data_IF_756790754866
#
_entry.id   IF_756790754866
#
_cell.length_a   1.000
_cell.length_b   1.000
_cell.length_c   1.000
_cell.angle_alpha   90.00
_cell.angle_beta   90.00
_cell.angle_gamma   90.00
#
_symmetry.space_group_name_H-M   'P 1'
#
loop_
_entity.id
_entity.type
_entity.pdbx_description
1 polymer ?
#
# COMPACT_ATOMS: atom_id res chain seq x y z
N UNK A 1 -39.11 8.80 -19.13
CA UNK A 1 -38.00 9.74 -17.73
C UNK A 1 -37.06 9.12 -17.70
N UNK A 2 -35.93 9.70 -18.05
CA UNK A 2 -34.12 9.45 -18.12
C UNK A 2 -33.91 9.06 -16.87
N UNK A 3 -34.09 10.05 -16.39
CA UNK A 3 -33.13 10.57 -15.11
C UNK A 3 -33.20 9.51 -14.01
N UNK A 4 -34.09 8.45 -13.74
CA UNK A 4 -33.48 7.37 -12.37
C UNK A 4 -32.63 6.06 -13.19
N UNK A 5 -32.54 5.97 -14.34
CA UNK A 5 -31.46 4.77 -14.71
C UNK A 5 -30.24 5.54 -15.01
N UNK A 6 -30.26 6.44 -15.14
CA UNK A 6 -28.63 7.04 -14.58
C UNK A 6 -28.53 7.41 -13.51
N UNK A 7 -29.02 7.63 -12.63
CA UNK A 7 -28.63 7.67 -11.19
C UNK A 7 -28.41 6.49 -10.61
N UNK A 8 -29.17 5.35 -10.68
CA UNK A 8 -28.88 3.97 -10.68
C UNK A 8 -27.80 3.36 -10.93
N UNK A 9 -27.34 3.67 -12.66
CA UNK A 9 -25.59 3.67 -12.86
C UNK A 9 -24.90 3.98 -12.06
N UNK A 10 -25.24 5.43 -11.95
CA UNK A 10 -24.08 6.14 -11.24
C UNK A 10 -23.94 6.18 -9.78
N UNK A 11 -24.90 5.42 -9.04
CA UNK A 11 -25.10 4.65 -7.70
C UNK A 11 -24.28 3.63 -7.75
N UNK A 12 -24.56 2.37 -8.58
CA UNK A 12 -23.69 1.19 -8.77
C UNK A 12 -22.57 1.26 -8.75
N UNK A 13 -21.57 2.24 -9.33
CA UNK A 13 -20.44 2.68 -10.12
C UNK A 13 -19.72 3.04 -8.83
N UNK A 14 -20.75 3.38 -7.93
CA UNK A 14 -19.78 4.73 -7.03
C UNK A 14 -19.95 3.43 -5.56
N UNK A 15 -20.56 2.44 -5.37
CA UNK A 15 -20.61 1.51 -4.83
C UNK A 15 -19.61 0.36 -5.12
N UNK A 16 -19.33 -0.01 -6.00
CA UNK A 16 -18.22 -0.90 -6.78
C UNK A 16 -16.81 0.04 -6.43
N UNK A 17 -16.65 1.27 -6.74
CA UNK A 17 -15.58 1.97 -6.50
C UNK A 17 -15.12 1.92 -5.21
N UNK A 18 -16.53 2.32 -4.24
CA UNK A 18 -15.71 2.12 -2.65
C UNK A 18 -15.68 0.61 -1.89
N UNK A 19 -15.64 -0.06 -2.82
CA UNK A 19 -16.17 -2.18 -2.47
C UNK A 19 -14.50 -2.26 -2.95
N UNK A 20 -14.15 -1.77 -3.77
CA UNK A 20 -12.72 -2.00 -4.72
C UNK A 20 -11.74 -1.49 -3.61
N UNK A 21 -11.91 0.06 -3.40
CA UNK A 21 -11.31 0.60 -2.20
C UNK A 21 -11.35 -0.18 -0.63
N UNK A 22 -12.06 -0.55 -0.49
CA UNK A 22 -11.80 -1.51 0.80
C UNK A 22 -10.93 -2.62 0.69
N UNK A 23 -11.35 -3.36 -0.81
CA UNK A 23 -10.57 -4.50 -0.47
C UNK A 23 -8.98 -4.11 -0.48
N UNK A 24 -8.71 -3.23 -1.59
CA UNK A 24 -7.28 -2.71 -1.38
C UNK A 24 -6.68 -2.53 0.28
N UNK A 25 -7.51 -1.35 0.37
CA UNK A 25 -7.17 -1.05 1.76
C UNK A 25 -6.87 -2.63 2.71
N UNK A 26 -7.99 -3.58 2.71
CA UNK A 26 -7.61 -4.71 3.75
C UNK A 26 -6.29 -5.13 3.23
N UNK A 27 -6.18 -5.69 2.03
CA UNK A 27 -5.10 -6.34 1.28
C UNK A 27 -3.37 -5.57 1.48
N UNK A 28 -3.59 -4.20 1.43
CA UNK A 28 -2.26 -3.78 1.90
C UNK A 28 -2.09 -3.90 3.84
N UNK A 29 -3.56 -3.92 4.38
CA UNK A 29 -2.87 -4.35 6.26
C UNK A 29 -2.31 -5.78 6.43
N UNK A 30 -3.11 -6.83 5.29
CA UNK A 30 -2.36 -8.00 5.22
C UNK A 30 -0.82 -7.76 4.91
N UNK A 31 -0.11 -7.09 3.70
CA UNK A 31 0.74 -7.03 3.01
C UNK A 31 1.79 -6.74 4.49
N UNK A 32 0.88 -5.26 5.26
CA UNK A 32 1.95 -4.90 6.48
C UNK A 32 2.55 -5.68 7.48
N UNK A 33 1.19 -6.24 7.68
CA UNK A 33 1.60 -7.86 8.70
C UNK A 33 2.34 -8.59 8.23
N UNK A 34 2.25 -9.09 7.26
CA UNK A 34 3.49 -10.29 6.69
C UNK A 34 4.71 -9.78 6.63
N UNK A 35 4.98 -8.61 6.08
CA UNK A 35 6.48 -7.92 5.67
C UNK A 35 6.65 -7.57 7.24
N UNK A 36 6.21 -6.96 8.35
CA UNK A 36 6.12 -6.80 9.54
C UNK A 36 6.80 -7.93 10.49
N UNK A 37 6.66 -9.05 10.12
CA UNK A 37 6.50 -10.42 10.86
C UNK A 37 8.17 -10.75 10.41
N UNK A 38 8.50 -10.68 9.10
CA UNK A 38 10.15 -10.84 8.82
C UNK A 38 10.96 -9.78 9.18
N UNK A 39 10.16 -8.71 9.53
CA UNK A 39 11.11 -6.81 9.37
C UNK A 39 11.79 -7.37 11.44
N UNK A 40 13.00 -6.80 11.63
CA UNK A 40 13.06 -7.06 13.06
C UNK A 40 12.59 -5.42 13.64
N UNK A 41 12.04 -4.49 12.52
CA UNK A 41 11.36 -3.27 13.28
C UNK A 41 10.35 -2.76 11.62
N UNK A 42 9.21 -2.29 12.07
CA UNK A 42 8.53 -2.10 10.88
C UNK A 42 7.94 0.00 11.11
N UNK A 43 7.71 0.57 10.57
CA UNK A 43 6.73 1.56 10.26
C UNK A 43 6.43 1.88 9.53
N UNK A 44 5.07 2.41 9.96
CA UNK A 44 3.76 3.29 8.96
C UNK A 44 4.19 4.20 8.27
N UNK A 45 4.00 4.89 7.68
CA UNK A 45 3.71 6.21 7.48
C UNK A 45 2.95 6.44 6.69
N UNK A 46 2.53 7.94 6.51
CA UNK A 46 1.26 8.37 6.46
C UNK A 46 0.92 7.94 4.61
N UNK A 47 0.04 7.49 4.50
CA UNK A 47 0.08 7.35 2.76
C UNK A 47 -0.63 8.32 2.30
N UNK A 48 0.08 8.74 0.87
CA UNK A 48 0.46 10.40 0.49
C UNK A 48 -1.41 10.10 -0.10
N UNK A 49 -2.14 11.44 0.45
CA UNK A 49 -3.39 11.53 0.30
C UNK A 49 -3.52 11.97 -1.50
N UNK A 50 -4.18 10.97 -2.02
CA UNK A 50 -4.27 11.02 -3.71
C UNK A 50 -4.94 12.04 -3.77
N UNK A 51 -5.47 12.82 -3.29
CA UNK A 51 -6.17 14.44 -3.80
C UNK A 51 -4.71 15.12 -4.09
N UNK A 52 -3.96 15.07 -3.50
CA UNK A 52 -2.51 15.76 -3.92
C UNK A 52 -1.71 15.11 -4.94
N UNK A 53 -1.66 13.96 -5.25
CA UNK A 53 -0.88 13.31 -6.22
C UNK A 53 -1.05 13.39 -7.99
N UNK A 54 -2.72 13.94 -8.28
CA UNK A 54 -3.62 13.91 -9.23
C UNK A 54 -3.06 12.74 -10.39
N UNK A 55 -2.84 11.46 -9.38
CA UNK A 55 -2.82 10.05 -10.46
C UNK A 55 -4.19 9.43 -9.53
N UNK A 56 -4.46 8.36 -11.00
CA UNK A 56 -5.65 7.43 -10.08
C UNK A 56 -4.72 6.42 -9.21
N UNK A 57 -3.46 6.22 -9.13
CA UNK A 57 -2.78 5.38 -8.20
C UNK A 57 -2.41 6.08 -7.03
N UNK A 58 -4.13 5.17 -5.80
CA UNK A 58 -3.77 5.90 -4.64
C UNK A 58 -2.86 4.65 -4.18
N UNK A 59 -2.05 5.41 -3.06
CA UNK A 59 -0.97 4.93 -2.20
C UNK A 59 -1.76 4.40 -1.06
N UNK A 60 -1.58 3.20 -0.56
CA UNK A 60 -2.63 2.37 0.23
C UNK A 60 -1.54 2.16 1.21
N UNK A 61 -0.27 1.88 1.11
CA UNK A 61 0.44 1.26 2.01
C UNK A 61 2.14 2.19 1.62
N UNK A 62 2.91 2.83 2.84
CA UNK A 62 4.33 3.82 2.59
C UNK A 62 5.19 2.93 4.16
N UNK A 63 5.44 2.27 4.11
CA UNK A 63 6.35 1.27 5.09
C UNK A 63 7.64 1.53 4.62
N UNK A 64 8.26 1.36 6.33
CA UNK A 64 9.38 1.31 6.70
C UNK A 64 9.74 -0.06 7.16
N UNK A 65 10.58 -1.05 6.64
CA UNK A 65 10.79 -2.00 7.62
C UNK A 65 12.92 -2.37 7.55
N UNK A 66 13.03 -2.64 8.28
CA UNK A 66 14.14 -3.12 9.28
C UNK A 66 14.33 -4.87 9.10
N UNK A 67 15.31 -4.68 8.10
CA UNK A 67 15.33 -6.26 7.80
C UNK A 67 16.82 -6.49 8.30
N UNK A 68 17.31 -8.10 8.88
CA UNK A 68 18.65 -8.50 9.51
C UNK A 68 19.41 -8.17 8.01
N UNK A 69 20.75 -8.11 7.90
CA UNK A 69 21.85 -8.61 7.76
C UNK A 69 21.74 -10.02 6.92
N UNK A 70 21.43 -10.15 5.73
CA UNK A 70 21.24 -11.35 4.91
C UNK A 70 20.15 -11.90 4.99
N UNK A 71 18.58 -11.31 4.78
CA UNK A 71 17.37 -11.49 4.95
C UNK A 71 16.81 -10.43 3.98
N UNK A 72 17.25 -10.02 3.60
CA UNK A 72 16.94 -9.00 2.46
C UNK A 72 16.66 -9.76 1.08
N UNK A 73 17.38 -10.78 0.85
CA UNK A 73 16.70 -11.79 -0.59
C UNK A 73 15.57 -11.97 0.12
N UNK A 74 15.15 -12.57 1.18
CA UNK A 74 13.92 -13.96 1.51
C UNK A 74 12.76 -12.87 1.82
N UNK A 75 13.63 -11.05 2.32
CA UNK A 75 12.10 -10.15 2.03
C UNK A 75 11.17 -9.89 1.01
N UNK A 76 12.68 -9.82 0.14
CA UNK A 76 12.42 -9.03 -1.21
C UNK A 76 11.29 -10.28 -1.93
N UNK A 77 11.70 -11.44 -2.02
CA UNK A 77 11.14 -12.24 -2.48
C UNK A 77 9.81 -12.22 -1.93
N UNK A 78 9.26 -12.46 -0.67
CA UNK A 78 8.47 -12.49 0.04
C UNK A 78 7.07 -11.39 -0.19
N UNK A 79 7.91 -10.00 -0.16
CA UNK A 79 7.23 -8.92 -0.77
C UNK A 79 6.61 -8.90 -2.39
N UNK A 80 7.64 -9.86 -2.95
CA UNK A 80 7.04 -9.75 -4.57
C UNK A 80 6.07 -10.86 -4.62
N UNK A 81 5.28 -11.44 -3.34
CA UNK A 81 4.62 -12.78 -3.60
C UNK A 81 3.47 -12.15 -3.53
N UNK A 82 3.74 -11.36 -2.34
CA UNK A 82 2.52 -10.25 -1.67
C UNK A 82 1.89 -9.15 -2.90
N UNK A 83 2.70 -8.70 -3.80
CA UNK A 83 2.47 -7.89 -4.94
C UNK A 83 1.58 -8.48 -5.98
N UNK A 84 0.65 -7.98 -6.61
CA UNK A 84 -0.56 -8.32 -7.31
C UNK A 84 -1.98 -8.45 -6.89
N UNK A 85 -3.08 -8.87 -7.69
CA UNK A 85 -4.62 -8.66 -7.12
C UNK A 85 -4.62 -7.52 -7.07
N UNK A 86 -4.32 -6.65 -7.87
CA UNK A 86 -5.04 -5.33 -7.88
C UNK A 86 -3.98 -4.35 -7.05
N UNK A 87 -2.76 -4.69 -6.40
CA UNK A 87 -2.52 -3.82 -5.59
C UNK A 87 -0.68 -4.19 -6.52
N UNK A 88 -0.05 -2.95 -6.49
CA UNK A 88 1.36 -2.70 -7.41
C UNK A 88 2.13 -2.65 -5.85
N UNK A 89 2.88 -3.14 -5.97
CA UNK A 89 3.90 -3.45 -4.76
C UNK A 89 5.85 -2.73 -5.37
N UNK A 90 5.89 -1.60 -4.45
CA UNK A 90 7.44 -1.21 -4.92
C UNK A 90 8.15 -1.47 -4.00
N UNK A 91 9.30 -1.70 -3.71
CA UNK A 91 10.24 -1.80 -2.69
C UNK A 91 11.53 -0.62 -3.59
N UNK A 92 11.82 -0.09 -2.59
CA UNK A 92 12.72 1.60 -2.97
C UNK A 92 14.31 0.88 -1.94
N UNK A 93 14.09 0.26 -1.44
CA UNK A 93 15.28 -0.20 -0.94
C UNK A 93 16.69 -1.10 -1.81
N UNK A 94 17.43 -1.47 -1.14
CA UNK A 94 17.92 -1.76 0.19
C UNK A 94 18.71 0.12 0.95
N UNK A 95 18.40 0.48 1.58
CA UNK A 95 19.11 1.90 2.23
C UNK A 95 19.72 1.53 3.17
N UNK A 96 20.76 2.66 3.73
CA UNK A 96 22.24 2.19 4.23
C UNK A 96 20.97 2.38 6.12
N UNK A 97 21.72 1.67 6.61
CA UNK A 97 20.74 1.60 7.93
C UNK A 97 20.62 2.64 8.34
N UNK A 98 21.17 4.10 8.49
CA UNK A 98 21.08 5.02 9.22
C UNK A 98 19.64 5.90 8.57
N UNK A 99 19.31 5.33 7.49
CA UNK A 99 18.08 6.09 6.49
C UNK A 99 16.49 6.08 7.30
N UNK A 100 16.67 4.76 8.33
CA UNK A 100 15.83 4.37 9.27
C UNK A 100 15.80 5.65 10.80
N UNK A 101 17.18 6.23 10.95
CA UNK A 101 16.88 7.03 12.35
C UNK A 101 16.62 8.51 11.29
N UNK A 102 16.80 8.93 10.04
CA UNK A 102 16.70 10.07 9.60
C UNK A 102 15.19 10.51 9.37
N UNK A 103 14.18 9.30 9.21
CA UNK A 103 13.09 9.39 8.61
C UNK A 103 12.15 10.15 9.45
N UNK A 104 12.44 10.10 11.40
CA UNK A 104 12.04 12.03 12.27
C UNK A 104 12.66 13.38 10.95
N UNK A 105 11.42 13.48 9.85
CA UNK A 105 11.48 14.83 9.71
C UNK A 105 9.76 15.45 9.59
N UNK A 106 9.58 15.36 10.13
CA UNK A 106 8.08 16.66 10.38
C UNK A 106 6.80 16.01 9.83
#
# INVERSE_FOLDING_TARGET
MPGTAYLKRRQASLRGREQARRLAVTRAEEIHAALSSLAAASRRHRAQDPQLSGRDDWMLLNGAYLVDEGRDEEFAAMASTLGGDGVDLRLTGPWAPYSFTILETS
#
